data_IF_525728707649
#
_entry.id   IF_525728707649
#
_cell.length_a   1.000
_cell.length_b   1.000
_cell.length_c   1.000
_cell.angle_alpha   90.00
_cell.angle_beta   90.00
_cell.angle_gamma   90.00
#
_symmetry.space_group_name_H-M   'P 1'
#
loop_
_entity.id
_entity.type
_entity.pdbx_description
1 polymer ?
#
# COMPACT_ATOMS: atom_id res chain seq x y z
N UNK A 1 -43.66 26.44 -22.80
CA UNK A 1 -43.29 28.04 -21.91
C UNK A 1 -43.46 27.68 -20.54
N UNK A 2 -41.89 28.09 -20.05
CA UNK A 2 -42.17 27.99 -18.76
C UNK A 2 -40.55 27.90 -18.47
N UNK A 3 -39.70 28.48 -18.79
CA UNK A 3 -38.06 28.33 -18.33
C UNK A 3 -37.70 29.10 -17.33
N UNK A 4 -37.22 28.03 -16.53
CA UNK A 4 -36.30 28.68 -15.66
C UNK A 4 -35.22 28.50 -15.33
N UNK A 5 -34.27 30.18 -15.50
CA UNK A 5 -33.31 30.25 -15.37
C UNK A 5 -32.37 30.50 -13.93
N UNK A 6 -31.04 29.34 -13.90
CA UNK A 6 -30.38 29.88 -12.81
C UNK A 6 -29.71 30.81 -12.57
N UNK A 7 -29.73 31.96 -11.25
CA UNK A 7 -28.95 32.92 -10.83
C UNK A 7 -27.72 31.86 -10.31
N UNK A 8 -26.86 33.10 -10.97
CA UNK A 8 -25.34 32.81 -11.03
C UNK A 8 -24.75 33.48 -9.34
N UNK A 9 -24.44 32.82 -8.07
CA UNK A 9 -23.93 33.82 -6.95
C UNK A 9 -22.82 34.42 -7.56
N UNK A 10 -22.39 35.50 -7.40
CA UNK A 10 -20.74 36.03 -7.44
C UNK A 10 -20.79 36.75 -5.88
N UNK A 11 -19.71 36.45 -5.46
CA UNK A 11 -19.30 36.93 -4.20
C UNK A 11 -18.62 38.51 -4.51
N UNK A 12 -18.96 39.61 -3.38
CA UNK A 12 -18.92 40.95 -3.38
C UNK A 12 -17.13 40.98 -3.17
N UNK A 13 -16.40 41.41 -3.45
CA UNK A 13 -15.31 41.75 -2.49
C UNK A 13 -15.35 43.08 -2.51
N UNK A 14 -15.07 43.55 -1.41
CA UNK A 14 -14.82 45.19 -0.84
C UNK A 14 -13.29 45.44 -1.46
N UNK A 15 -12.98 46.86 -2.33
CA UNK A 15 -12.10 47.76 -2.37
C UNK A 15 -11.62 47.61 -3.67
N UNK A 16 -11.98 48.94 -4.47
CA UNK A 16 -12.17 49.24 -5.80
C UNK A 16 -10.38 49.60 -6.16
N UNK A 17 -10.20 48.95 -6.98
CA UNK A 17 -8.54 49.57 -7.66
C UNK A 17 -8.90 48.25 -9.14
N UNK A 18 -9.20 48.99 -10.26
CA UNK A 18 -9.66 48.16 -11.15
C UNK A 18 -7.90 48.40 -11.94
N UNK A 19 -6.98 47.37 -11.98
CA UNK A 19 -6.26 47.08 -12.64
C UNK A 19 -6.44 46.68 -14.65
N UNK A 20 -6.02 47.14 -15.16
CA UNK A 20 -6.13 46.98 -16.42
C UNK A 20 -5.61 46.21 -16.83
N UNK A 21 -5.43 44.58 -17.23
CA UNK A 21 -4.33 44.03 -17.55
C UNK A 21 -5.33 43.84 -19.52
N UNK A 22 -4.58 44.40 -20.28
CA UNK A 22 -4.29 44.24 -21.39
C UNK A 22 -3.80 42.71 -22.10
N UNK A 23 -4.45 42.03 -21.69
CA UNK A 23 -3.89 40.57 -22.97
C UNK A 23 -5.40 40.02 -23.35
N UNK A 24 -5.41 40.57 -25.17
CA UNK A 24 -5.05 39.86 -26.21
C UNK A 24 -5.40 38.89 -26.52
N UNK A 25 -6.61 39.10 -27.63
CA UNK A 25 -7.26 38.20 -28.00
C UNK A 25 -7.05 37.36 -28.82
N UNK A 26 -6.45 36.33 -28.79
CA UNK A 26 -7.08 35.22 -29.82
C UNK A 26 -8.08 34.70 -30.49
N UNK A 27 -8.66 34.22 -31.31
CA UNK A 27 -9.88 33.56 -31.70
C UNK A 27 -9.56 32.33 -31.85
N UNK A 28 -10.12 31.64 -31.71
CA UNK A 28 -9.91 30.01 -31.69
C UNK A 28 -11.81 29.58 -31.98
N UNK A 29 -12.26 30.47 -32.71
CA UNK A 29 -13.59 29.89 -33.71
C UNK A 29 -13.37 29.25 -35.04
N UNK A 30 -12.66 27.96 -34.94
CA UNK A 30 -12.64 27.60 -36.12
C UNK A 30 -12.22 25.64 -36.27
N UNK A 31 -12.57 24.69 -35.36
CA UNK A 31 -12.59 23.54 -35.17
C UNK A 31 -13.83 22.55 -34.65
N UNK A 32 -15.07 23.63 -35.59
CA UNK A 32 -16.73 22.75 -34.45
C UNK A 32 -17.47 22.80 -36.11
N UNK A 33 -16.63 22.86 -37.03
CA UNK A 33 -17.90 22.34 -38.32
C UNK A 33 -17.63 21.37 -39.70
N UNK A 34 -16.42 20.29 -39.36
CA UNK A 34 -16.50 19.61 -40.68
C UNK A 34 -16.58 18.11 -40.13
N UNK A 35 -17.01 17.84 -38.82
CA UNK A 35 -17.45 16.34 -38.73
C UNK A 35 -19.06 16.07 -38.47
N UNK A 36 -19.74 16.98 -39.56
CA UNK A 36 -21.48 16.72 -39.89
C UNK A 36 -21.83 15.98 -41.74
N UNK A 37 -21.21 15.71 -41.84
CA UNK A 37 -21.27 14.97 -43.47
C UNK A 37 -20.62 13.70 -43.63
N UNK A 38 -20.50 12.83 -42.59
CA UNK A 38 -20.32 11.41 -42.74
C UNK A 38 -20.58 10.19 -42.60
N UNK A 39 -22.00 10.82 -41.94
CA UNK A 39 -22.87 9.50 -41.23
C UNK A 39 -24.28 9.91 -41.84
N UNK A 40 -24.08 9.72 -42.72
CA UNK A 40 -25.82 9.54 -43.76
C UNK A 40 -25.57 8.94 -45.11
N UNK A 41 -24.93 7.94 -45.24
CA UNK A 41 -25.27 6.68 -45.96
C UNK A 41 -24.49 5.81 -45.90
N UNK A 42 -25.90 5.01 -45.30
CA UNK A 42 -25.58 3.08 -44.79
C UNK A 42 -27.04 2.96 -44.76
N UNK A 43 -27.11 2.85 -45.76
CA UNK A 43 -28.66 2.53 -46.23
C UNK A 43 -28.68 0.99 -46.89
N UNK A 44 -29.42 0.23 -45.90
CA UNK A 44 -30.66 -0.82 -46.24
C UNK A 44 -29.69 -2.12 -46.95
N UNK A 45 -29.19 -3.24 -46.51
CA UNK A 45 -29.84 -4.41 -46.57
C UNK A 45 -29.69 -5.36 -45.47
N UNK A 46 -30.77 -5.54 -44.98
CA UNK A 46 -30.68 -6.55 -44.13
C UNK A 46 -31.93 -7.96 -44.61
N UNK A 47 -31.08 -8.86 -45.05
CA UNK A 47 -32.46 -9.41 -45.98
C UNK A 47 -33.15 -10.29 -44.82
N UNK A 48 -34.50 -10.65 -44.88
CA UNK A 48 -35.11 -11.59 -43.96
C UNK A 48 -34.60 -12.95 -44.34
N UNK A 49 -34.56 -13.69 -44.08
CA UNK A 49 -33.65 -15.33 -43.85
C UNK A 49 -34.21 -16.16 -42.47
N UNK A 50 -35.64 -15.96 -42.37
CA UNK A 50 -36.56 -16.99 -43.00
C UNK A 50 -35.75 -18.51 -42.37
N UNK A 51 -36.33 -19.50 -40.83
CA UNK A 51 -36.38 -20.68 -40.88
C UNK A 51 -35.39 -21.42 -39.58
N UNK A 52 -35.47 -21.20 -38.18
CA UNK A 52 -35.48 -21.64 -37.28
C UNK A 52 -36.41 -23.32 -37.02
N UNK A 53 -35.72 -24.04 -37.82
CA UNK A 53 -36.38 -25.65 -38.16
C UNK A 53 -35.67 -26.24 -36.94
N UNK A 54 -36.88 -26.27 -35.94
CA UNK A 54 -36.19 -27.07 -34.46
C UNK A 54 -36.26 -28.69 -34.99
N UNK A 55 -34.97 -28.96 -34.63
CA UNK A 55 -34.70 -30.28 -33.91
C UNK A 55 -35.21 -30.73 -33.13
N UNK A 56 -36.15 -31.52 -33.10
CA UNK A 56 -36.73 -32.65 -31.52
C UNK A 56 -35.89 -33.61 -31.92
N UNK A 57 -34.80 -33.26 -30.40
CA UNK A 57 -34.06 -34.32 -30.09
C UNK A 57 -35.34 -35.09 -29.55
N UNK A 58 -35.69 -36.23 -30.41
CA UNK A 58 -36.28 -37.54 -29.87
C UNK A 58 -35.80 -39.00 -30.77
N UNK A 59 -34.47 -39.29 -30.21
CA UNK A 59 -34.29 -40.60 -30.41
C UNK A 59 -35.17 -41.63 -29.35
N UNK A 60 -35.57 -42.89 -30.10
CA UNK A 60 -36.57 -43.74 -29.44
C UNK A 60 -35.30 -44.64 -27.95
N UNK A 61 -35.64 -44.18 -26.65
CA UNK A 61 -34.88 -45.03 -25.64
C UNK A 61 -35.72 -46.74 -25.76
N UNK A 62 -35.25 -47.50 -26.63
CA UNK A 62 -34.87 -48.81 -26.12
C UNK A 62 -34.24 -49.00 -24.87
N UNK A 63 -35.20 -49.86 -24.06
CA UNK A 63 -35.00 -50.19 -22.90
C UNK A 63 -33.97 -51.58 -23.00
N UNK A 64 -33.21 -51.34 -22.64
CA UNK A 64 -31.97 -52.81 -22.38
C UNK A 64 -31.94 -52.88 -20.46
N UNK A 65 -32.06 -53.91 -20.97
CA UNK A 65 -32.37 -54.72 -19.69
C UNK A 65 -30.56 -54.80 -18.95
N UNK A 66 -30.73 -54.02 -17.33
CA UNK A 66 -29.16 -54.35 -17.06
C UNK A 66 -28.91 -55.71 -16.42
N UNK A 67 -28.26 -56.18 -16.94
CA UNK A 67 -27.09 -57.67 -16.92
C UNK A 67 -25.71 -57.34 -16.04
N UNK A 68 -26.10 -58.37 -14.61
CA UNK A 68 -24.91 -57.87 -14.39
C UNK A 68 -23.83 -58.83 -14.78
N UNK A 69 -22.71 -58.74 -15.28
CA UNK A 69 -22.14 -59.34 -16.28
C UNK A 69 -20.49 -59.15 -15.93
N UNK A 70 -20.24 -59.81 -14.90
CA UNK A 70 -18.44 -59.65 -14.90
C UNK A 70 -17.62 -60.63 -16.00
N UNK A 71 -16.70 -59.77 -16.90
CA UNK A 71 -16.24 -60.51 -17.62
C UNK A 71 -14.73 -59.47 -18.62
N UNK A 72 -13.71 -59.84 -17.70
CA UNK A 72 -12.88 -59.20 -18.03
C UNK A 72 -12.66 -59.51 -19.70
N UNK A 73 -11.75 -58.08 -20.38
CA UNK A 73 -11.17 -58.42 -21.99
C UNK A 73 -10.59 -57.19 -21.91
N UNK A 74 -9.14 -57.57 -21.93
CA UNK A 74 -8.05 -58.27 -23.11
C UNK A 74 -8.51 -56.71 -24.13
N UNK A 75 -7.40 -56.18 -24.28
CA UNK A 75 -7.19 -55.54 -25.40
C UNK A 75 -8.07 -54.67 -26.43
N UNK A 76 -9.40 -54.39 -26.02
CA UNK A 76 -10.19 -53.47 -26.92
C UNK A 76 -9.50 -52.12 -27.37
N UNK A 77 -9.97 -51.69 -28.17
CA UNK A 77 -9.91 -50.38 -28.85
C UNK A 77 -10.42 -49.52 -28.27
N UNK A 78 -9.74 -48.62 -27.81
CA UNK A 78 -10.43 -47.35 -26.80
C UNK A 78 -11.80 -46.96 -27.62
N UNK A 79 -13.20 -46.25 -26.75
CA UNK A 79 -13.85 -46.09 -26.77
C UNK A 79 -14.31 -45.16 -27.81
N UNK A 80 -15.04 -44.40 -28.64
CA UNK A 80 -14.82 -42.63 -29.04
C UNK A 80 -15.30 -42.01 -28.12
N UNK A 81 -14.49 -41.17 -27.68
CA UNK A 81 -14.99 -39.62 -27.48
C UNK A 81 -16.72 -39.41 -27.34
N UNK A 82 -17.56 -38.97 -26.47
CA UNK A 82 -18.76 -38.84 -26.76
C UNK A 82 -18.97 -37.51 -25.48
N UNK A 83 -20.01 -36.60 -25.90
CA UNK A 83 -20.47 -35.73 -24.72
C UNK A 83 -21.53 -36.49 -24.27
N UNK A 84 -21.57 -36.02 -23.07
CA UNK A 84 -22.06 -37.09 -21.72
C UNK A 84 -22.60 -36.34 -20.52
N UNK A 85 -22.59 -36.35 -19.76
CA UNK A 85 -23.33 -35.89 -18.07
C UNK A 85 -25.19 -35.40 -19.05
N UNK A 86 -25.65 -35.21 -17.64
CA UNK A 86 -27.28 -34.34 -18.15
C UNK A 86 -27.40 -32.93 -18.46
N UNK A 87 -26.31 -32.35 -18.25
CA UNK A 87 -26.44 -31.53 -19.30
C UNK A 87 -25.31 -30.95 -20.45
N UNK A 88 -24.86 -32.03 -21.04
CA UNK A 88 -23.59 -32.12 -21.57
C UNK A 88 -22.70 -31.66 -21.68
N UNK A 89 -21.66 -31.50 -20.65
CA UNK A 89 -21.13 -30.82 -19.41
C UNK A 89 -19.70 -31.57 -19.52
N UNK A 90 -19.90 -33.00 -19.40
CA UNK A 90 -18.63 -33.77 -19.60
C UNK A 90 -18.15 -34.62 -21.46
N UNK A 91 -16.63 -34.57 -21.57
CA UNK A 91 -16.80 -35.16 -22.71
C UNK A 91 -15.75 -36.28 -22.08
N UNK A 92 -16.63 -37.80 -22.47
CA UNK A 92 -15.68 -38.80 -21.73
C UNK A 92 -16.15 -40.10 -22.91
N UNK A 93 -15.45 -40.88 -22.97
CA UNK A 93 -15.42 -42.41 -23.53
C UNK A 93 -16.51 -43.71 -23.38
N UNK A 94 -16.88 -43.28 -21.79
CA UNK A 94 -18.04 -43.82 -21.45
C UNK A 94 -18.93 -43.00 -20.81
N UNK A 95 -20.34 -43.41 -20.90
CA UNK A 95 -21.51 -42.30 -20.29
C UNK A 95 -21.31 -42.23 -18.86
N UNK A 96 -21.21 -40.77 -18.24
CA UNK A 96 -21.13 -40.13 -16.94
C UNK A 96 -21.96 -39.69 -16.97
N UNK A 97 -22.97 -40.25 -15.61
CA UNK A 97 -24.03 -39.41 -15.13
C UNK A 97 -23.46 -38.49 -14.03
N UNK A 98 -24.39 -37.16 -14.39
CA UNK A 98 -23.66 -36.24 -12.94
C UNK A 98 -24.74 -35.71 -12.38
N UNK A 99 -25.36 -34.81 -11.80
CA UNK A 99 -26.11 -34.67 -10.56
C UNK A 99 -27.32 -33.78 -11.57
N UNK A 100 -27.33 -33.17 -12.82
CA UNK A 100 -27.72 -32.88 -13.83
C UNK A 100 -28.10 -31.85 -13.13
N UNK A 101 -27.36 -30.89 -12.93
CA UNK A 101 -27.15 -29.09 -12.09
C UNK A 101 -27.10 -28.40 -14.15
N UNK A 102 -27.66 -27.46 -13.47
CA UNK A 102 -27.13 -26.78 -14.99
C UNK A 102 -26.72 -25.48 -14.72
N UNK A 103 -26.43 -25.00 -15.12
CA UNK A 103 -25.25 -23.89 -15.54
C UNK A 103 -24.91 -23.15 -16.63
N UNK A 104 -25.06 -21.82 -16.67
CA UNK A 104 -25.08 -21.45 -18.11
C UNK A 104 -23.87 -21.34 -18.78
N UNK A 105 -22.70 -22.06 -18.47
CA UNK A 105 -21.53 -22.35 -18.86
C UNK A 105 -21.42 -23.59 -20.01
N UNK A 106 -22.18 -24.22 -19.42
CA UNK A 106 -22.41 -26.09 -19.75
C UNK A 106 -23.85 -25.15 -21.10
N UNK A 107 -24.46 -25.04 -21.28
CA UNK A 107 -24.76 -23.84 -23.08
C UNK A 107 -23.34 -23.99 -23.79
N UNK A 108 -22.61 -23.56 -23.21
CA UNK A 108 -21.06 -23.15 -24.37
C UNK A 108 -20.80 -24.42 -24.75
N UNK A 109 -20.68 -25.51 -23.70
CA UNK A 109 -19.92 -26.97 -23.91
C UNK A 109 -20.89 -27.74 -24.90
N UNK A 110 -22.63 -27.26 -24.93
CA UNK A 110 -22.95 -28.18 -26.15
C UNK A 110 -22.84 -27.78 -27.46
N UNK A 111 -22.68 -26.19 -26.94
CA UNK A 111 -22.63 -25.69 -28.50
C UNK A 111 -22.01 -25.36 -29.04
N UNK A 112 -20.58 -25.01 -29.29
CA UNK A 112 -19.39 -24.15 -29.19
C UNK A 112 -17.94 -25.36 -29.01
N UNK A 113 -18.10 -26.33 -28.06
CA UNK A 113 -17.36 -27.30 -28.00
C UNK A 113 -16.88 -28.40 -28.86
N UNK A 114 -15.73 -28.75 -29.16
CA UNK A 114 -15.33 -29.88 -29.63
C UNK A 114 -14.86 -31.36 -28.62
N UNK A 115 -15.47 -32.27 -28.13
CA UNK A 115 -15.41 -33.50 -27.47
C UNK A 115 -14.19 -34.63 -28.65
N UNK A 116 -12.71 -34.68 -27.91
CA UNK A 116 -12.02 -35.31 -28.71
C UNK A 116 -11.07 -36.09 -27.73
N UNK A 117 -10.01 -36.89 -28.10
CA UNK A 117 -9.60 -37.93 -27.75
C UNK A 117 -7.93 -37.18 -27.77
N UNK A 118 -7.40 -36.30 -26.62
CA UNK A 118 -6.25 -35.30 -26.17
C UNK A 118 -4.62 -36.32 -26.55
N UNK A 119 -3.36 -35.84 -26.69
CA UNK A 119 -1.91 -36.72 -26.63
C UNK A 119 -1.65 -37.29 -25.66
N UNK A 120 -2.92 -36.75 -24.55
CA UNK A 120 -2.34 -38.07 -23.01
C UNK A 120 -3.39 -39.26 -23.27
N UNK A 121 -4.17 -39.32 -24.88
CA UNK A 121 -5.30 -40.18 -24.46
C UNK A 121 -6.09 -40.36 -23.96
N UNK A 122 -6.65 -39.54 -23.06
CA UNK A 122 -7.95 -39.38 -22.48
C UNK A 122 -9.04 -38.84 -23.05
N UNK A 123 -10.41 -38.39 -23.16
CA UNK A 123 -11.27 -37.68 -24.05
C UNK A 123 -11.01 -36.37 -23.05
N UNK A 124 -11.43 -35.25 -23.51
CA UNK A 124 -11.94 -33.68 -23.18
C UNK A 124 -12.38 -32.63 -24.16
N UNK A 125 -12.36 -31.82 -23.53
CA UNK A 125 -13.01 -30.90 -24.45
C UNK A 125 -11.84 -30.34 -25.05
N UNK A 126 -11.69 -29.27 -26.48
CA UNK A 126 -11.05 -28.80 -27.27
C UNK A 126 -11.40 -27.40 -27.05
N UNK A 127 -10.27 -26.39 -26.04
CA UNK A 127 -10.37 -25.26 -26.46
C UNK A 127 -10.18 -24.47 -27.41
N UNK A 128 -11.78 -24.18 -28.18
CA UNK A 128 -11.17 -22.99 -29.14
C UNK A 128 -11.98 -21.86 -28.95
N UNK A 129 -11.55 -20.97 -29.70
CA UNK A 129 -11.61 -19.66 -29.81
C UNK A 129 -13.14 -19.88 -29.37
N UNK A 130 -14.23 -19.67 -29.90
CA UNK A 130 -15.73 -19.80 -29.67
C UNK A 130 -16.57 -20.27 -28.36
N UNK A 131 -15.55 -21.66 -27.58
CA UNK A 131 -15.59 -22.10 -26.70
C UNK A 131 -15.63 -21.31 -25.16
N UNK A 132 -14.05 -20.80 -25.88
CA UNK A 132 -13.35 -19.66 -24.44
C UNK A 132 -14.24 -18.26 -24.48
N UNK A 133 -15.01 -17.89 -25.87
CA UNK A 133 -15.72 -16.91 -25.49
C UNK A 133 -16.84 -16.71 -24.83
N UNK A 134 -17.56 -18.11 -25.14
CA UNK A 134 -18.90 -17.94 -24.58
C UNK A 134 -18.40 -18.02 -23.28
N UNK A 135 -17.62 -19.55 -22.48
CA UNK A 135 -17.58 -19.44 -20.79
C UNK A 135 -17.17 -18.12 -20.23
N UNK A 136 -16.97 -17.19 -20.81
CA UNK A 136 -16.65 -15.71 -20.32
C UNK A 136 -15.43 -15.35 -20.15
N UNK A 137 -14.34 -16.33 -21.13
CA UNK A 137 -13.16 -16.09 -21.97
C UNK A 137 -13.11 -15.11 -22.90
N UNK A 138 -14.20 -14.22 -22.97
CA UNK A 138 -14.20 -13.19 -24.12
C UNK A 138 -12.82 -12.35 -23.99
N UNK A 139 -12.67 -11.72 -24.90
CA UNK A 139 -11.74 -11.05 -24.89
C UNK A 139 -11.81 -10.05 -23.95
N UNK A 140 -10.77 -9.83 -22.36
CA UNK A 140 -10.89 -9.39 -21.15
C UNK A 140 -11.67 -7.46 -21.29
N UNK A 141 -12.31 -7.47 -20.34
CA UNK A 141 -13.15 -5.70 -20.65
C UNK A 141 -11.77 -4.73 -20.66
N UNK A 142 -12.08 -3.40 -20.71
CA UNK A 142 -11.01 -2.73 -20.69
C UNK A 142 -10.54 -2.26 -19.58
N UNK A 143 -9.60 -1.52 -18.89
CA UNK A 143 -9.19 -1.36 -17.64
C UNK A 143 -9.58 -0.12 -17.68
N UNK A 144 -10.71 0.32 -16.60
CA UNK A 144 -11.35 1.41 -16.36
C UNK A 144 -11.21 2.25 -14.81
N UNK A 145 -10.97 3.13 -14.89
CA UNK A 145 -10.65 3.92 -13.25
C UNK A 145 -12.28 4.34 -12.80
N UNK A 146 -12.15 3.34 -11.48
CA UNK A 146 -13.59 3.21 -11.01
C UNK A 146 -13.63 3.70 -9.65
N UNK A 147 -14.80 3.45 -8.99
CA UNK A 147 -14.74 3.83 -7.44
C UNK A 147 -15.34 5.38 -7.21
N UNK A 148 -16.05 5.60 -6.39
CA UNK A 148 -16.53 7.08 -5.77
C UNK A 148 -16.05 8.21 -6.56
N UNK A 149 -14.40 7.52 -5.45
CA UNK A 149 -13.35 8.84 -5.51
C UNK A 149 -12.16 8.48 -6.61
N UNK A 150 -12.41 7.40 -7.49
CA UNK A 150 -11.31 7.24 -8.61
C UNK A 150 -10.20 6.82 -8.42
N UNK A 151 -10.74 6.08 -7.11
CA UNK A 151 -8.98 5.14 -6.96
C UNK A 151 -9.27 3.37 -7.12
N UNK A 152 -9.80 3.05 -8.09
CA UNK A 152 -10.02 1.60 -8.20
C UNK A 152 -9.63 1.93 -9.68
N UNK A 153 -8.79 1.05 -10.27
CA UNK A 153 -8.47 0.37 -11.40
C UNK A 153 -9.09 -1.24 -11.32
N UNK A 154 -9.76 -0.57 -12.52
CA UNK A 154 -10.71 -2.49 -12.48
C UNK A 154 -11.13 -2.68 -13.91
N UNK A 155 -11.76 -4.17 -14.31
CA UNK A 155 -12.06 -4.64 -15.53
C UNK A 155 -13.67 -3.43 -15.57
N UNK A 156 -14.16 -3.08 -16.81
CA UNK A 156 -15.22 -2.47 -17.02
C UNK A 156 -16.54 -3.02 -16.80
N UNK A 157 -16.51 -4.09 -16.52
CA UNK A 157 -17.63 -5.01 -16.52
C UNK A 157 -18.02 -5.30 -14.94
N UNK A 158 -16.88 -5.04 -14.13
CA UNK A 158 -17.03 -5.60 -12.79
C UNK A 158 -17.54 -3.59 -12.05
N UNK A 159 -18.54 -4.26 -11.72
CA UNK A 159 -19.42 -3.44 -10.50
C UNK A 159 -18.53 -3.03 -9.39
N UNK A 160 -17.37 -2.09 -9.17
CA UNK A 160 -16.90 -1.58 -7.77
C UNK A 160 -17.76 -0.24 -7.02
N UNK A 161 -18.70 -0.95 -5.74
CA UNK A 161 -18.67 0.60 -5.31
C UNK A 161 -18.16 0.29 -3.72
N UNK A 162 -16.93 1.52 -3.82
CA UNK A 162 -16.27 2.14 -3.05
C UNK A 162 -17.31 2.93 -1.98
N UNK A 163 -16.59 3.23 -0.70
CA UNK A 163 -17.12 4.44 0.41
C UNK A 163 -17.32 5.02 -0.64
N UNK A 164 -17.58 6.31 -0.39
CA UNK A 164 -17.24 7.67 -1.35
C UNK A 164 -16.08 8.57 -0.69
N UNK A 165 -15.45 7.97 0.30
CA UNK A 165 -14.56 8.62 1.08
C UNK A 165 -13.40 9.19 0.28
N UNK A 166 -13.00 10.63 0.54
CA UNK A 166 -11.83 11.04 0.23
C UNK A 166 -10.45 11.09 0.80
N UNK A 167 -9.45 10.78 0.33
CA UNK A 167 -8.01 10.78 0.72
C UNK A 167 -7.55 11.35 -0.18
N UNK A 168 -5.97 12.57 0.46
CA UNK A 168 -5.52 13.06 -0.82
C UNK A 168 -4.74 12.04 -1.47
N UNK A 169 -4.17 10.90 -1.50
CA UNK A 169 -3.61 9.81 -1.99
C UNK A 169 -4.30 9.41 -3.53
N UNK A 170 -6.05 9.60 -3.22
CA UNK A 170 -6.82 9.38 -4.30
C UNK A 170 -6.59 10.81 -5.16
N UNK A 171 -6.35 11.90 -5.39
CA UNK A 171 -6.07 12.38 -6.19
C UNK A 171 -4.53 12.14 -6.63
N UNK A 172 -3.63 11.37 -6.38
CA UNK A 172 -2.42 11.04 -7.35
C UNK A 172 -3.05 10.04 -8.26
N UNK A 173 -3.91 8.93 -8.07
CA UNK A 173 -4.66 7.86 -8.89
C UNK A 173 -5.05 8.79 -9.93
N UNK A 174 -5.73 9.57 -9.65
CA UNK A 174 -7.08 10.20 -10.36
C UNK A 174 -6.03 11.71 -12.23
N UNK A 175 -4.86 12.10 -11.13
CA UNK A 175 -3.94 13.08 -11.64
C UNK A 175 -2.79 12.39 -12.59
N UNK A 176 -2.12 11.26 -11.93
CA UNK A 176 -1.16 10.69 -12.25
C UNK A 176 -1.23 8.97 -12.78
N UNK A 177 -2.60 8.58 -12.29
CA UNK A 177 -2.30 6.82 -12.16
C UNK A 177 -2.75 6.73 -13.58
N UNK A 178 -2.21 5.53 -14.69
CA UNK A 178 -2.26 4.91 -15.42
C UNK A 178 -3.09 3.47 -15.31
N UNK A 179 -4.12 3.36 -15.31
CA UNK A 179 -4.80 2.70 -15.30
C UNK A 179 -4.94 1.10 -16.59
N UNK A 180 -4.18 0.34 -16.29
CA UNK A 180 -4.05 -0.74 -16.98
C UNK A 180 -4.13 -2.24 -16.70
N UNK A 181 -3.90 -3.19 -17.85
CA UNK A 181 -3.55 -4.81 -17.58
C UNK A 181 -2.61 -4.66 -17.42
N UNK A 182 -1.96 -5.32 -16.40
CA UNK A 182 -0.34 -5.80 -15.92
C UNK A 182 0.02 -7.33 -16.87
N UNK A 183 1.05 -7.98 -16.33
CA UNK A 183 0.84 -9.17 -16.96
C UNK A 183 1.06 -10.25 -16.34
N UNK A 184 -0.37 -10.31 -15.03
CA UNK A 184 -1.14 -11.17 -14.61
C UNK A 184 -2.27 -11.17 -15.04
N UNK A 185 -2.90 -10.33 -16.55
CA UNK A 185 -4.12 -10.50 -16.64
C UNK A 185 -5.12 -9.43 -16.01
N UNK A 186 -4.51 -9.06 -14.76
CA UNK A 186 -5.45 -8.25 -14.37
C UNK A 186 -5.39 -6.50 -14.47
N UNK A 187 -6.35 -5.90 -14.05
CA UNK A 187 -6.76 -4.61 -14.43
C UNK A 187 -6.06 -4.17 -13.11
N UNK A 188 -4.69 -3.11 -13.34
CA UNK A 188 -4.19 -2.18 -11.79
C UNK A 188 -3.70 -1.34 -12.33
N UNK A 189 -3.00 -0.43 -11.38
CA UNK A 189 -2.58 0.93 -11.28
C UNK A 189 -1.01 0.80 -11.48
N UNK A 190 -0.52 1.34 -12.98
CA UNK A 190 0.73 1.14 -13.60
C UNK A 190 1.43 1.80 -12.39
N UNK A 191 2.63 1.44 -11.51
CA UNK A 191 3.59 2.19 -10.74
C UNK A 191 4.44 2.87 -11.94
N UNK A 192 4.26 4.15 -12.46
CA UNK A 192 5.36 5.32 -12.66
C UNK A 192 5.63 6.01 -11.58
N UNK A 193 6.90 6.48 -11.77
CA UNK A 193 7.48 7.52 -10.95
C UNK A 193 6.57 8.48 -10.41
N UNK A 194 5.99 9.47 -11.50
CA UNK A 194 5.02 10.65 -11.20
C UNK A 194 3.99 9.70 -10.27
N UNK A 195 3.28 8.74 -9.99
CA UNK A 195 2.21 8.02 -9.61
C UNK A 195 2.97 7.94 -8.02
N UNK A 196 4.22 7.28 -8.02
CA UNK A 196 4.45 6.73 -6.77
C UNK A 196 5.37 8.04 -6.25
N UNK A 197 5.66 9.46 -6.73
CA UNK A 197 6.56 10.13 -5.99
C UNK A 197 5.22 10.93 -5.44
N UNK A 198 3.57 11.21 -6.29
CA UNK A 198 2.60 11.76 -5.60
C UNK A 198 1.78 10.84 -4.43
N UNK A 199 2.07 9.62 -4.42
CA UNK A 199 1.54 8.34 -3.47
C UNK A 199 2.61 8.37 -2.21
N UNK A 200 3.43 8.61 -2.51
CA UNK A 200 4.98 8.28 -1.58
C UNK A 200 4.48 10.08 -0.44
N UNK A 201 3.50 11.07 -0.81
CA UNK A 201 3.09 11.96 0.20
C UNK A 201 3.71 13.33 -0.55
N UNK A 202 3.89 13.20 -1.80
CA UNK A 202 4.88 14.62 -2.71
C UNK A 202 6.31 14.65 -2.27
N UNK A 203 6.83 15.45 -2.35
CA UNK A 203 7.99 15.73 -1.99
C UNK A 203 7.94 16.17 -0.46
N UNK A 204 8.21 15.26 0.56
CA UNK A 204 7.95 15.37 1.94
C UNK A 204 8.26 16.81 2.13
N UNK A 205 7.29 17.56 2.87
CA UNK A 205 7.31 19.20 3.14
C UNK A 205 8.35 19.12 4.44
N UNK A 206 8.89 20.21 3.71
CA UNK A 206 10.27 20.87 4.57
C UNK A 206 9.79 20.71 6.02
N UNK A 207 11.27 20.10 6.57
CA UNK A 207 10.86 20.43 7.75
C UNK A 207 10.62 21.77 8.60
N UNK A 208 9.98 21.40 9.62
CA UNK A 208 9.25 23.00 10.64
C UNK A 208 9.80 22.97 11.85
N UNK A 209 10.65 23.72 12.79
CA UNK A 209 10.80 24.31 13.80
C UNK A 209 9.64 24.86 14.21
N UNK A 210 8.98 23.78 14.92
CA UNK A 210 7.42 24.35 16.00
C UNK A 210 7.92 23.86 17.05
N UNK A 211 6.90 23.51 18.06
CA UNK A 211 6.30 23.83 19.52
C UNK A 211 6.53 25.09 20.06
N UNK A 212 5.82 24.85 21.30
CA UNK A 212 5.83 26.83 21.91
C UNK A 212 6.63 26.98 22.32
N UNK A 213 7.75 26.47 22.44
CA UNK A 213 9.38 27.13 22.87
C UNK A 213 10.23 26.86 21.80
N UNK A 214 10.18 26.31 20.21
CA UNK A 214 10.68 25.87 19.07
C UNK A 214 11.73 24.98 19.14
N UNK A 215 11.26 23.79 20.11
CA UNK A 215 12.40 22.60 20.49
C UNK A 215 11.56 21.47 19.90
N UNK A 216 10.53 21.33 19.07
CA UNK A 216 10.42 20.41 18.03
C UNK A 216 10.38 20.71 16.45
N UNK A 217 11.30 19.62 15.90
CA UNK A 217 11.77 19.76 14.79
C UNK A 217 10.85 18.63 14.21
N UNK A 218 9.77 18.95 12.73
CA UNK A 218 8.60 18.01 12.55
C UNK A 218 8.43 18.64 11.03
N UNK A 219 7.79 17.41 10.47
CA UNK A 219 6.86 17.73 9.33
C UNK A 219 5.79 18.64 8.85
N UNK A 220 5.06 18.54 10.49
CA UNK A 220 3.85 19.71 10.28
C UNK A 220 4.29 20.66 11.57
N UNK A 221 2.98 21.57 12.09
CA UNK A 221 3.63 22.38 12.64
C UNK A 221 2.40 21.92 14.22
N UNK A 222 3.30 21.28 15.23
CA UNK A 222 2.72 20.64 16.70
C UNK A 222 3.14 21.43 17.74
N UNK A 223 1.83 21.45 18.25
CA UNK A 223 1.68 22.31 19.86
C UNK A 223 2.33 21.16 20.93
N UNK A 224 3.13 22.13 21.66
CA UNK A 224 3.44 21.99 22.89
C UNK A 224 2.89 22.30 23.65
N UNK A 225 3.04 21.85 25.32
CA UNK A 225 3.38 22.68 26.61
C UNK A 225 4.13 24.57 26.35
N UNK A 226 3.66 25.11 26.96
CA UNK A 226 4.50 26.45 26.86
C UNK A 226 5.59 26.25 27.91
N UNK A 227 5.90 25.16 28.28
CA UNK A 227 7.41 25.38 29.01
C UNK A 227 8.16 25.77 28.47
N UNK A 228 9.07 26.31 29.54
CA UNK A 228 10.48 26.87 29.28
C UNK A 228 11.20 26.06 30.28
N UNK A 229 12.44 25.57 29.13
CA UNK A 229 13.61 25.06 30.10
C UNK A 229 15.03 25.51 29.44
N UNK A 230 16.05 25.51 30.10
CA UNK A 230 17.30 26.22 29.08
C UNK A 230 17.95 25.70 28.20
N UNK A 231 17.43 24.12 27.75
CA UNK A 231 17.67 23.15 26.72
C UNK A 231 17.24 23.31 25.65
N UNK A 232 16.25 24.28 25.74
CA UNK A 232 15.06 24.98 24.25
C UNK A 232 16.12 25.88 23.48
N UNK A 233 16.39 26.97 24.76
CA UNK A 233 17.38 27.85 23.80
C UNK A 233 18.65 27.68 23.18
N UNK A 234 19.17 26.20 23.32
CA UNK A 234 20.05 25.26 22.65
C UNK A 234 19.52 24.57 20.84
N UNK A 235 18.46 24.41 21.23
CA UNK A 235 17.58 23.83 20.14
C UNK A 235 17.14 25.20 18.88
N UNK A 236 17.06 26.41 19.64
CA UNK A 236 16.63 27.80 18.73
C UNK A 236 18.17 28.32 18.13
N UNK A 237 19.18 28.07 19.12
CA UNK A 237 19.94 28.91 18.42
C UNK A 237 21.16 27.86 17.31
N UNK A 238 21.07 26.75 18.56
CA UNK A 238 22.56 25.87 17.68
C UNK A 238 21.64 24.78 16.45
N UNK A 239 20.12 24.49 16.62
CA UNK A 239 19.68 23.54 16.06
C UNK A 239 19.46 23.66 14.68
N UNK A 240 19.63 22.69 13.72
CA UNK A 240 19.31 22.59 12.39
C UNK A 240 18.86 21.43 12.96
N UNK A 241 17.04 21.86 11.81
CA UNK A 241 16.39 20.79 11.84
C UNK A 241 16.18 20.87 10.32
N UNK A 242 15.91 18.98 10.28
CA UNK A 242 15.89 18.81 8.82
C UNK A 242 15.35 17.15 8.72
N UNK A 243 15.46 16.76 7.54
CA UNK A 243 15.18 15.41 7.38
C UNK A 243 16.12 14.48 7.34
N UNK A 244 16.25 13.29 7.82
CA UNK A 244 17.03 12.58 8.46
C UNK A 244 16.93 11.33 7.45
N UNK A 245 18.10 10.15 6.85
CA UNK A 245 18.27 8.94 6.58
C UNK A 245 16.71 8.08 6.75
N UNK A 246 16.20 8.20 7.76
CA UNK A 246 15.01 7.34 7.91
C UNK A 246 13.65 8.06 7.41
N UNK A 247 13.91 9.33 6.63
CA UNK A 247 12.70 10.33 5.98
C UNK A 247 12.45 10.90 6.74
N UNK A 248 12.31 10.65 8.36
CA UNK A 248 11.37 11.70 9.60
C UNK A 248 12.45 13.23 9.68
N UNK A 249 11.74 13.92 10.33
CA UNK A 249 12.16 15.14 10.32
C UNK A 249 12.82 14.80 11.91
N UNK A 250 14.07 15.72 12.19
CA UNK A 250 14.42 15.53 12.96
C UNK A 250 15.94 16.78 13.71
N UNK A 251 15.87 17.21 14.50
CA UNK A 251 17.50 17.78 14.96
C UNK A 251 18.60 17.06 14.60
N UNK A 252 19.39 17.88 13.72
CA UNK A 252 20.70 17.44 13.30
C UNK A 252 21.27 17.53 14.85
N UNK A 253 22.34 16.49 14.92
CA UNK A 253 23.37 15.92 16.22
C UNK A 253 24.93 17.07 15.45
N UNK A 254 24.56 17.96 15.69
CA UNK A 254 25.93 19.37 15.57
C UNK A 254 27.08 19.29 17.04
N UNK A 255 27.76 19.44 17.18
CA UNK A 255 29.22 19.70 18.22
C UNK A 255 28.38 20.40 18.77
N UNK A 256 28.34 21.89 18.38
CA UNK A 256 27.69 22.75 18.98
C UNK A 256 26.53 22.97 19.69
N UNK A 257 25.30 21.96 18.95
CA UNK A 257 24.26 21.61 19.70
C UNK A 257 24.56 20.58 20.76
N UNK A 258 25.14 19.65 20.40
CA UNK A 258 25.36 18.89 21.67
C UNK A 258 26.25 19.68 22.82
N UNK A 259 27.22 20.44 22.91
CA UNK A 259 27.74 21.06 23.87
C UNK A 259 26.86 22.07 24.16
N UNK A 260 25.89 22.75 23.94
CA UNK A 260 24.87 23.74 24.44
C UNK A 260 23.91 22.49 25.40
N UNK A 261 22.95 21.97 24.67
CA UNK A 261 21.85 20.95 25.21
C UNK A 261 23.16 19.81 26.87
N UNK A 262 24.51 19.73 26.23
CA UNK A 262 25.06 19.19 27.48
C UNK A 262 25.64 20.15 28.46
N UNK A 263 25.29 21.41 28.47
CA UNK A 263 25.38 22.14 29.64
C UNK A 263 26.35 22.66 30.67
N UNK A 264 27.47 22.34 30.24
CA UNK A 264 28.94 22.27 30.98
C UNK A 264 29.89 21.39 30.40
N UNK A 265 31.34 22.36 30.94
CA UNK A 265 32.30 21.80 30.83
C UNK A 265 32.31 20.32 32.25
N UNK A 266 31.84 19.37 31.31
CA UNK A 266 31.89 18.17 32.27
C UNK A 266 32.33 18.34 33.49
N UNK A 267 31.88 18.76 34.52
CA UNK A 267 31.52 19.03 35.92
C UNK A 267 32.79 17.82 37.05
N UNK A 268 33.81 19.40 37.25
CA UNK A 268 34.89 17.98 37.92
C UNK A 268 34.29 16.70 38.66
N UNK A 269 34.80 15.85 38.46
CA UNK A 269 35.03 14.57 39.70
C UNK A 269 35.05 14.86 41.15
N UNK A 270 33.97 14.89 42.12
CA UNK A 270 34.25 15.28 43.22
C UNK A 270 33.68 13.89 44.10
N UNK A 271 34.44 13.79 45.04
CA UNK A 271 34.09 12.55 46.05
C UNK A 271 33.60 12.83 46.87
N UNK A 272 32.12 12.52 46.89
CA UNK A 272 30.43 12.43 47.90
C UNK A 272 30.24 11.81 48.28
N UNK A 273 29.46 12.24 48.85
CA UNK A 273 28.28 10.81 49.49
C UNK A 273 28.78 11.26 51.08
N UNK A 274 28.63 10.48 52.40
CA UNK A 274 28.88 10.70 53.69
C UNK A 274 30.37 9.78 54.23
N UNK A 275 30.47 9.53 53.77
CA UNK A 275 31.22 8.17 53.93
C UNK A 275 32.72 8.43 52.86
N UNK A 276 32.32 9.21 51.70
CA UNK A 276 33.05 9.55 50.67
C UNK A 276 33.31 8.30 49.77
N UNK A 277 32.41 7.40 50.22
CA UNK A 277 32.34 6.62 49.12
C UNK A 277 31.50 6.39 47.58
N UNK A 278 31.33 7.88 46.76
CA UNK A 278 31.10 8.23 45.79
C UNK A 278 31.81 8.78 45.14
N UNK A 279 31.77 8.64 44.04
CA UNK A 279 32.75 9.50 42.85
C UNK A 279 31.54 10.04 41.78
N UNK A 280 31.13 11.22 41.62
CA UNK A 280 30.38 11.95 41.00
C UNK A 280 30.80 13.14 40.71
N UNK A 281 29.67 13.79 39.27
CA UNK A 281 29.79 14.59 38.82
C UNK A 281 29.98 16.34 40.21
N UNK A 282 30.58 16.54 40.10
CA UNK A 282 30.07 17.96 41.17
C UNK A 282 28.82 18.77 40.84
N UNK A 283 27.92 19.07 42.10
CA UNK A 283 26.95 19.11 42.01
C UNK A 283 25.88 18.37 41.61
N UNK A 284 26.20 17.33 41.75
CA UNK A 284 25.34 16.17 42.13
C UNK A 284 25.07 15.55 43.51
N UNK A 285 23.68 15.86 44.25
CA UNK A 285 23.27 15.77 45.46
C UNK A 285 23.14 14.59 45.85
N UNK A 286 24.29 13.35 46.16
CA UNK A 286 23.69 11.71 46.34
C UNK A 286 23.96 11.69 47.64
N UNK A 287 22.45 11.27 48.10
CA UNK A 287 22.41 10.82 49.99
C UNK A 287 22.52 9.53 49.91
N UNK A 288 23.55 9.30 50.36
CA UNK A 288 23.87 7.83 51.08
C UNK A 288 23.37 7.85 52.56
N UNK A 289 23.14 6.61 52.95
CA UNK A 289 22.51 6.38 54.38
C UNK A 289 23.41 6.48 55.88
N UNK A 290 24.79 7.31 55.27
CA UNK A 290 25.78 7.52 56.01
C UNK A 290 26.93 6.08 56.81
N UNK A 291 26.32 4.73 56.63
CA UNK A 291 26.77 3.87 57.02
C UNK A 291 28.18 3.45 56.78
N UNK A 292 28.94 2.90 57.87
CA UNK A 292 30.29 2.77 57.77
C UNK A 292 30.45 1.53 57.42
N UNK A 293 31.46 1.21 56.25
CA UNK A 293 32.01 0.00 56.14
C UNK A 293 33.70 -0.31 55.46
N UNK A 294 34.32 -0.84 56.02
CA UNK A 294 35.56 -1.14 55.69
C UNK A 294 35.96 -1.14 54.38
N UNK A 295 35.07 -1.38 53.38
CA UNK A 295 35.35 -1.14 51.79
C UNK A 295 35.17 0.19 51.95
N UNK A 296 34.94 1.26 52.43
CA UNK A 296 34.57 2.73 52.10
C UNK A 296 36.09 3.64 52.64
N UNK A 297 36.77 2.89 53.16
CA UNK A 297 37.77 3.07 53.97
C UNK A 297 38.96 3.40 52.61
N UNK A 298 38.86 1.98 51.71
CA UNK A 298 39.60 1.40 50.50
C UNK A 298 39.41 2.90 49.57
N UNK A 299 38.51 3.30 49.24
CA UNK A 299 37.88 4.50 48.21
C UNK A 299 38.67 5.78 48.37
N UNK A 300 38.64 5.96 49.90
CA UNK A 300 38.94 7.16 50.58
C UNK A 300 40.56 7.27 50.54
N UNK A 301 41.44 5.89 50.96
CA UNK A 301 42.83 5.61 51.08
C UNK A 301 43.55 5.59 49.97
N UNK A 302 43.07 4.59 48.77
CA UNK A 302 43.49 4.48 47.89
C UNK A 302 42.82 4.89 46.11
N UNK A 303 41.21 5.23 46.48
CA UNK A 303 40.53 5.61 45.47
C UNK A 303 41.10 6.80 44.72
N UNK A 304 40.96 6.88 43.05
CA UNK A 304 41.76 7.71 42.59
C UNK A 304 40.18 8.44 41.98
N UNK A 305 39.18 9.51 42.20
CA UNK A 305 38.20 9.57 41.22
C UNK A 305 37.84 10.78 40.09
N UNK A 306 37.91 10.11 38.54
CA UNK A 306 38.40 10.72 37.98
C UNK A 306 37.08 10.09 36.71
N UNK A 307 37.11 10.54 35.55
CA UNK A 307 36.26 10.61 34.70
C UNK A 307 36.55 9.14 33.46
N UNK A 308 35.98 8.22 33.28
CA UNK A 308 35.77 7.25 32.95
C UNK A 308 35.48 7.21 31.02
N UNK A 309 36.17 6.49 30.36
CA UNK A 309 35.91 6.52 28.73
C UNK A 309 34.65 6.57 28.68
N UNK A 310 33.40 6.39 28.90
CA UNK A 310 32.25 6.53 29.33
C UNK A 310 31.49 8.25 29.40
N UNK A 311 32.76 8.97 29.84
CA UNK A 311 31.98 10.42 30.26
C UNK A 311 31.85 10.34 31.84
N UNK A 312 31.29 9.05 32.40
CA UNK A 312 31.15 9.38 33.42
C UNK A 312 31.81 9.44 34.47
N UNK A 313 31.60 9.88 35.62
CA UNK A 313 32.50 10.01 37.15
C UNK A 313 32.84 8.60 37.37
N UNK A 314 33.90 7.62 38.20
CA UNK A 314 33.75 6.69 38.78
C UNK A 314 35.21 6.75 39.33
N UNK A 315 35.42 5.29 40.22
CA UNK A 315 36.68 5.01 40.88
C UNK A 315 37.43 4.66 39.81
N UNK A 316 38.76 5.18 39.93
CA UNK A 316 39.55 4.04 38.72
C UNK A 316 40.18 2.93 39.61
N UNK A 317 39.87 1.81 38.85
CA UNK A 317 40.40 0.15 39.31
C UNK A 317 41.63 0.34 39.46
N UNK A 318 42.43 0.50 40.34
CA UNK A 318 43.64 0.28 40.35
C UNK A 318 43.98 -0.76 40.95
N UNK A 319 45.32 -2.38 40.92
CA UNK A 319 45.39 -2.96 42.26
C UNK A 319 45.48 -2.29 43.32
N UNK A 320 46.11 -1.48 43.91
CA UNK A 320 45.47 -0.92 45.27
C UNK A 320 44.53 -1.03 45.88
N UNK A 321 43.83 -0.58 45.04
CA UNK A 321 42.24 -0.20 45.82
C UNK A 321 41.42 -1.56 45.37
N UNK A 322 41.80 -2.24 44.32
CA UNK A 322 40.75 -3.78 44.49
C UNK A 322 41.50 -4.40 45.51
N UNK A 323 42.62 -4.81 45.57
CA UNK A 323 43.32 -5.23 46.79
C UNK A 323 42.88 -5.41 48.49
N UNK A 324 42.54 -4.03 48.53
CA UNK A 324 42.00 -3.27 50.28
C UNK A 324 40.50 -3.50 49.53
N UNK A 325 39.63 -3.22 49.08
CA UNK A 325 38.51 -4.06 48.72
C UNK A 325 38.42 -5.13 49.13
N UNK A 326 38.77 -6.12 48.45
CA UNK A 326 38.98 -7.64 48.94
C UNK A 326 39.36 -7.71 49.95
N UNK A 327 40.48 -7.39 51.16
CA UNK A 327 40.79 -7.65 52.41
C UNK A 327 39.62 -7.20 53.06
N UNK A 328 38.87 -6.15 52.76
CA UNK A 328 38.12 -5.42 53.24
C UNK A 328 36.76 -6.55 53.78
N UNK A 329 36.58 -6.72 52.07
CA UNK A 329 34.91 -7.58 52.26
C UNK A 329 35.28 -9.02 52.68
N UNK A 330 36.22 -9.40 53.02
CA UNK A 330 36.73 -11.10 53.02
C UNK A 330 36.92 -11.93 53.00
N UNK A 331 36.50 -11.53 51.58
CA UNK A 331 36.76 -13.23 50.31
C UNK A 331 37.72 -13.35 50.14
#
# INVERSE_FOLDING_TARGET
>A
MLGTTCESWRPRLPNGRFVYLLIGGLTMDLFSKRHRLVVAMLVLFVPLLTGAKGKGCQGPIEGGEAGPGGGGVAGGEPASCQVTGCSGQVCADEDVVTDCEYREEYACYQEHSVCERGASGECGWRATPELEACLGGGEPAPCVVTGCSGQVCADADEEIVTTCEYREEYACYKEHGVCERGASGECGWRATPELEACLGGGKPAPCVVTGCSGQVCADEEVATTCEYREEYACYKEHGVCERGASGECGWRATPELEACLGGGEAAPCVVTGCSGQVCANKGVDIVTTCEWLEEYGCYKEHGVCERGASGECGWRATPELEACIEAASGE
#
